data_IF_352334133523
#
_entry.id   IF_352334133523
#
_cell.length_a   1.000
_cell.length_b   1.000
_cell.length_c   1.000
_cell.angle_alpha   90.00
_cell.angle_beta   90.00
_cell.angle_gamma   90.00
#
_symmetry.space_group_name_H-M   'P 1'
#
loop_
_entity.id
_entity.type
_entity.pdbx_description
1 polymer ?
#
# COMPACT_ATOMS: atom_id res chain seq x y z
N UNK A 1 -38.63 5.23 -46.50
CA UNK A 1 -38.08 6.20 -45.86
C UNK A 1 -37.15 5.16 -44.89
N UNK A 2 -36.33 4.61 -45.29
CA UNK A 2 -35.52 3.24 -44.88
C UNK A 2 -34.71 2.70 -44.74
N UNK A 3 -33.68 3.65 -45.83
CA UNK A 3 -32.08 3.86 -45.91
C UNK A 3 -30.87 4.31 -44.80
N UNK A 4 -31.52 5.53 -44.44
CA UNK A 4 -31.34 6.30 -43.29
C UNK A 4 -30.71 5.86 -41.59
N UNK A 5 -32.49 5.14 -41.61
CA UNK A 5 -32.54 4.23 -40.70
C UNK A 5 -31.75 3.30 -40.43
N UNK A 6 -31.25 2.93 -41.27
CA UNK A 6 -31.06 1.37 -41.74
C UNK A 6 -28.79 1.75 -41.27
N UNK A 7 -28.98 2.97 -41.69
CA UNK A 7 -27.07 3.64 -41.74
C UNK A 7 -27.07 3.83 -40.26
N UNK A 8 -27.75 4.74 -39.77
CA UNK A 8 -27.68 5.17 -38.35
C UNK A 8 -27.75 3.75 -37.51
N UNK A 9 -28.53 3.07 -37.78
CA UNK A 9 -28.25 1.44 -37.00
C UNK A 9 -26.93 0.73 -36.42
N UNK A 10 -26.51 0.36 -38.32
CA UNK A 10 -25.29 0.06 -38.35
C UNK A 10 -24.08 0.66 -37.49
N UNK A 11 -24.17 2.05 -37.45
CA UNK A 11 -23.34 2.81 -37.26
C UNK A 11 -23.14 2.58 -35.79
N UNK A 12 -24.41 2.72 -34.70
CA UNK A 12 -24.23 2.78 -33.09
C UNK A 12 -24.05 0.97 -33.18
N UNK A 13 -24.33 0.16 -33.79
CA UNK A 13 -23.41 -1.05 -33.42
C UNK A 13 -22.08 -1.15 -33.38
N UNK A 14 -21.52 -0.53 -34.31
CA UNK A 14 -20.12 -0.45 -34.55
C UNK A 14 -19.66 -0.11 -33.80
N UNK A 15 -19.84 1.28 -33.12
CA UNK A 15 -19.47 2.22 -32.13
C UNK A 15 -19.44 1.42 -30.64
N UNK A 16 -21.15 0.62 -30.74
CA UNK A 16 -20.58 -0.30 -29.66
C UNK A 16 -19.89 -1.71 -29.39
N UNK A 17 -19.50 -1.99 -30.53
CA UNK A 17 -18.95 -3.17 -30.70
C UNK A 17 -17.14 -2.98 -30.33
N UNK A 18 -16.49 -1.02 -30.52
CA UNK A 18 -15.57 -0.80 -30.73
C UNK A 18 -15.23 -0.51 -29.25
N UNK A 19 -16.77 -0.22 -28.29
CA UNK A 19 -16.10 0.32 -26.99
C UNK A 19 -16.32 -0.98 -26.32
N UNK A 20 -16.62 -2.13 -26.63
CA UNK A 20 -16.18 -3.58 -25.98
C UNK A 20 -15.21 -4.00 -26.24
N UNK A 21 -14.58 -3.86 -27.22
CA UNK A 21 -13.08 -4.10 -27.57
C UNK A 21 -11.88 -3.15 -26.67
N UNK A 22 -11.93 -1.65 -26.95
CA UNK A 22 -11.87 -0.86 -26.29
C UNK A 22 -11.71 -0.77 -24.48
N UNK A 23 -12.82 -1.25 -23.81
CA UNK A 23 -13.10 -2.18 -22.33
C UNK A 23 -12.63 -3.23 -22.19
N UNK A 24 -12.44 -4.42 -22.89
CA UNK A 24 -11.53 -5.39 -23.23
C UNK A 24 -9.99 -5.22 -23.15
N UNK A 25 -9.67 -4.37 -24.13
CA UNK A 25 -8.36 -4.00 -24.32
C UNK A 25 -7.70 -3.37 -22.54
N UNK A 26 -8.66 -2.38 -21.91
CA UNK A 26 -8.35 -1.89 -20.64
C UNK A 26 -8.06 -2.95 -19.41
N UNK A 27 -9.30 -4.12 -19.41
CA UNK A 27 -9.15 -5.02 -18.48
C UNK A 27 -7.71 -5.72 -18.78
N UNK A 28 -7.73 -5.79 -20.12
CA UNK A 28 -6.37 -6.75 -20.11
C UNK A 28 -5.04 -6.08 -19.61
N UNK A 29 -4.82 -4.56 -19.86
CA UNK A 29 -3.40 -3.76 -19.56
C UNK A 29 -4.14 -3.99 -17.71
N UNK A 30 -5.00 -3.87 -17.11
CA UNK A 30 -5.12 -3.85 -16.10
C UNK A 30 -4.67 -5.03 -15.68
N UNK A 31 -4.52 -6.47 -16.07
CA UNK A 31 -4.65 -7.67 -15.62
C UNK A 31 -2.61 -7.51 -16.09
N UNK A 32 -2.54 -7.08 -16.81
CA UNK A 32 -0.80 -7.14 -17.03
C UNK A 32 -0.30 -6.73 -15.79
N UNK A 33 -0.20 -5.24 -15.80
CA UNK A 33 -0.24 -4.42 -14.59
C UNK A 33 -0.30 -5.15 -13.19
N UNK A 34 -1.18 -5.94 -12.94
CA UNK A 34 -1.28 -6.32 -11.43
C UNK A 34 -0.61 -7.73 -11.65
N UNK A 35 0.16 -8.34 -12.87
CA UNK A 35 0.94 -9.86 -12.97
C UNK A 35 2.70 -9.02 -12.82
N UNK A 36 2.86 -8.00 -13.31
CA UNK A 36 3.90 -7.51 -13.43
C UNK A 36 4.17 -6.95 -11.99
N UNK A 37 3.24 -6.33 -11.15
CA UNK A 37 3.81 -6.09 -10.22
C UNK A 37 3.53 -7.00 -8.77
N UNK A 38 2.72 -8.32 -9.29
CA UNK A 38 3.43 -9.65 -8.36
C UNK A 38 4.65 -10.26 -8.23
N UNK A 39 4.89 -9.87 -10.06
CA UNK A 39 6.15 -10.31 -9.90
C UNK A 39 7.48 -10.01 -9.73
N UNK A 40 7.62 -8.30 -9.30
CA UNK A 40 8.03 -7.34 -8.68
C UNK A 40 8.83 -7.85 -7.10
N UNK A 41 7.17 -8.06 -6.63
CA UNK A 41 6.74 -8.58 -5.30
C UNK A 41 7.74 -9.70 -4.72
N UNK A 42 7.50 -11.06 -5.60
CA UNK A 42 8.18 -12.48 -5.51
C UNK A 42 9.44 -11.88 -5.53
N UNK A 43 10.06 -11.09 -6.18
CA UNK A 43 11.64 -10.88 -6.51
C UNK A 43 12.15 -10.48 -5.27
N UNK A 44 11.44 -9.46 -5.04
CA UNK A 44 12.07 -8.35 -3.37
C UNK A 44 11.67 -10.09 -2.24
N UNK A 45 10.63 -10.46 -2.31
CA UNK A 45 10.40 -11.06 -0.93
C UNK A 45 11.68 -12.34 -1.18
N UNK A 46 11.85 -13.00 -2.21
CA UNK A 46 13.08 -14.09 -2.48
C UNK A 46 14.84 -13.50 -2.34
N UNK A 47 14.84 -12.08 -1.74
CA UNK A 47 15.63 -11.35 -1.61
C UNK A 47 16.10 -11.25 -0.06
N UNK A 48 15.13 -11.34 0.18
CA UNK A 48 14.80 -11.57 1.90
C UNK A 48 15.75 -12.25 2.68
N UNK A 49 17.30 -12.29 2.64
CA UNK A 49 18.07 -13.13 3.50
C UNK A 49 17.99 -13.16 5.01
N UNK A 50 18.06 -14.15 5.45
CA UNK A 50 17.52 -14.23 7.04
C UNK A 50 18.23 -13.29 8.50
N UNK A 51 18.89 -12.38 7.47
CA UNK A 51 19.99 -11.61 8.39
C UNK A 51 19.64 -10.36 7.97
N UNK A 52 18.89 -9.29 8.59
CA UNK A 52 18.55 -8.31 8.14
C UNK A 52 19.79 -7.44 7.97
N UNK A 53 19.93 -6.66 6.86
CA UNK A 53 21.01 -5.47 6.94
C UNK A 53 21.06 -4.63 7.71
N UNK A 54 22.10 -3.93 8.28
CA UNK A 54 22.16 -2.84 8.80
C UNK A 54 21.73 -1.71 8.64
N UNK A 55 21.18 -0.87 8.89
CA UNK A 55 20.31 0.56 8.35
C UNK A 55 21.57 1.63 7.73
N UNK A 56 20.88 1.81 6.60
CA UNK A 56 22.25 2.66 6.08
C UNK A 56 22.51 4.32 7.00
N UNK A 57 23.51 4.75 6.61
CA UNK A 57 24.25 5.57 7.64
C UNK A 57 23.18 7.35 7.51
N UNK A 58 22.28 7.09 6.33
CA UNK A 58 21.40 8.78 5.99
C UNK A 58 20.72 8.65 6.78
N UNK A 59 20.21 7.14 6.69
CA UNK A 59 18.84 7.39 7.83
C UNK A 59 19.27 7.46 8.95
N UNK A 60 20.45 7.06 9.77
CA UNK A 60 20.47 6.92 10.66
C UNK A 60 20.80 8.71 11.00
N UNK A 61 21.42 9.37 10.41
CA UNK A 61 21.59 10.81 10.66
C UNK A 61 20.63 11.56 10.69
N UNK A 62 19.85 11.18 9.73
CA UNK A 62 18.38 11.34 9.82
C UNK A 62 17.39 11.44 10.72
N UNK A 63 17.44 9.99 11.16
CA UNK A 63 16.37 9.80 12.63
C UNK A 63 17.27 10.78 13.93
N UNK A 64 18.30 10.72 13.93
CA UNK A 64 19.06 11.88 14.95
C UNK A 64 18.66 13.17 14.55
N UNK A 65 18.45 13.44 13.48
CA UNK A 65 18.03 15.50 13.07
C UNK A 65 17.09 15.58 13.85
N UNK A 66 15.93 14.37 13.39
CA UNK A 66 14.69 14.31 14.17
C UNK A 66 14.48 14.08 15.13
N UNK A 67 15.60 14.25 16.03
CA UNK A 67 15.58 14.09 17.64
C UNK A 67 15.34 12.42 18.12
N UNK A 68 15.75 11.59 17.40
CA UNK A 68 15.17 10.19 17.51
C UNK A 68 16.90 9.62 18.39
N UNK A 69 17.18 8.34 19.09
CA UNK A 69 18.26 8.61 19.36
C UNK A 69 18.57 6.63 19.71
N UNK A 70 17.35 5.67 19.99
CA UNK A 70 17.13 4.48 19.94
C UNK A 70 16.33 3.86 18.76
N UNK A 71 17.36 3.01 17.73
CA UNK A 71 17.45 2.41 16.74
C UNK A 71 17.05 1.07 16.66
N UNK A 72 16.07 0.35 16.71
CA UNK A 72 16.00 -0.80 16.69
C UNK A 72 14.95 -1.41 15.40
N UNK A 73 14.86 -2.44 15.19
CA UNK A 73 14.35 -3.02 13.72
C UNK A 73 12.96 -3.63 14.54
N UNK A 74 11.96 -2.87 14.55
CA UNK A 74 10.70 -3.69 15.02
C UNK A 74 10.07 -5.03 14.17
N UNK A 75 10.46 -4.86 12.42
CA UNK A 75 9.33 -6.07 11.68
C UNK A 75 9.94 -5.32 10.40
N UNK A 76 10.27 -6.63 9.60
CA UNK A 76 10.65 -6.57 8.60
C UNK A 76 9.64 -7.31 7.76
N UNK A 77 9.12 -6.93 6.66
CA UNK A 77 7.79 -7.58 5.92
C UNK A 77 8.42 -7.73 4.18
N UNK A 78 7.55 -9.26 3.79
CA UNK A 78 7.05 -8.56 2.18
C UNK A 78 6.37 -7.72 2.24
N UNK A 79 6.12 -6.53 0.88
CA UNK A 79 5.53 -5.85 0.66
C UNK A 79 3.82 -6.67 -0.66
N UNK A 80 3.30 -6.52 0.66
CA UNK A 80 1.92 -7.69 -0.53
C UNK A 80 1.30 -6.49 -1.38
N UNK A 81 0.04 -7.13 -2.15
CA UNK A 81 -0.62 -6.32 -3.51
C UNK A 81 -1.10 -4.93 -2.78
N UNK A 82 -1.74 -5.28 -1.12
CA UNK A 82 -2.60 -4.22 -0.66
C UNK A 82 -1.91 -3.25 -0.27
N UNK A 83 -0.61 -3.27 -0.04
CA UNK A 83 0.59 -2.37 0.48
C UNK A 83 1.06 -1.81 -0.78
N UNK A 84 0.86 -2.00 -2.33
CA UNK A 84 1.19 -1.18 -3.43
C UNK A 84 0.17 -0.88 -4.45
N UNK A 85 -0.77 -1.41 -4.32
CA UNK A 85 -2.19 -0.96 -4.77
C UNK A 85 -2.41 0.71 -4.87
N UNK A 86 -2.29 1.16 -5.94
CA UNK A 86 -2.33 2.99 -5.94
C UNK A 86 -3.70 3.04 -5.50
N UNK A 87 -3.82 4.18 -4.69
CA UNK A 87 -4.71 4.69 -3.81
C UNK A 87 -5.50 4.17 -2.70
N UNK A 88 -4.84 2.62 -2.49
CA UNK A 88 -5.13 1.89 -1.06
C UNK A 88 -4.42 3.00 -0.03
N UNK A 89 -3.64 3.09 -0.30
CA UNK A 89 -2.26 4.28 0.80
C UNK A 89 -2.37 3.79 2.25
N UNK A 90 -2.37 2.02 2.58
CA UNK A 90 -2.38 1.73 4.02
C UNK A 90 -0.45 1.05 3.54
N UNK A 91 -0.25 0.35 4.76
CA UNK A 91 0.76 -0.49 4.85
C UNK A 91 0.57 -1.00 5.83
N UNK A 92 -0.04 -2.42 5.55
CA UNK A 92 -0.53 -3.33 6.85
C UNK A 92 1.00 -4.00 7.71
N UNK A 93 0.67 -3.74 8.89
CA UNK A 93 1.89 -4.32 9.87
C UNK A 93 1.32 -5.37 10.42
N UNK A 94 1.36 -7.28 9.85
CA UNK A 94 0.98 -7.79 10.60
C UNK A 94 1.82 -8.15 12.37
N UNK A 95 0.62 -8.11 12.94
CA UNK A 95 1.10 -8.67 14.56
C UNK A 95 2.11 -9.68 14.61
N UNK A 96 1.71 -10.84 14.26
CA UNK A 96 2.51 -11.67 14.30
C UNK A 96 3.82 -11.65 13.60
N UNK A 97 4.29 -10.57 12.55
CA UNK A 97 5.60 -9.93 12.01
C UNK A 97 6.56 -8.99 13.10
N UNK A 98 6.21 -8.32 14.26
CA UNK A 98 6.55 -7.77 14.88
C UNK A 98 7.28 -8.68 16.18
N UNK A 99 8.14 -7.62 16.62
CA UNK A 99 9.41 -9.05 17.02
C UNK A 99 9.72 -8.02 18.13
N UNK A 100 9.68 -6.90 18.38
CA UNK A 100 9.72 -6.06 19.48
C UNK A 100 8.63 -5.08 19.93
N UNK A 101 7.80 -5.04 21.04
CA UNK A 101 7.27 -3.57 21.72
C UNK A 101 8.05 -2.34 21.35
N UNK A 102 7.27 -1.57 20.28
CA UNK A 102 7.59 -0.43 19.87
C UNK A 102 6.67 1.12 20.93
N UNK A 103 5.48 0.86 20.60
CA UNK A 103 4.67 1.49 21.48
C UNK A 103 4.82 1.58 23.02
N UNK A 104 4.87 2.36 23.25
CA UNK A 104 5.07 2.93 24.71
C UNK A 104 3.57 2.78 25.57
N UNK A 105 2.74 2.32 26.86
CA UNK A 105 1.83 2.32 27.33
C UNK A 105 0.64 3.56 27.29
N UNK A 106 1.23 4.80 27.52
CA UNK A 106 0.25 5.70 27.17
C UNK A 106 0.07 5.30 25.15
N UNK A 107 0.62 5.28 24.33
CA UNK A 107 0.45 5.05 23.17
C UNK A 107 -0.52 4.34 22.87
N UNK A 108 0.00 3.09 23.26
CA UNK A 108 -0.98 1.86 23.37
C UNK A 108 -2.99 2.18 24.37
N UNK A 109 -2.38 2.87 25.23
CA UNK A 109 -3.69 3.74 25.74
C UNK A 109 -4.37 3.89 24.64
N UNK A 110 -3.77 4.93 23.78
CA UNK A 110 -4.16 6.25 22.97
C UNK A 110 -5.16 4.90 21.85
N UNK A 111 -4.57 3.64 21.36
CA UNK A 111 -4.56 2.44 20.24
C UNK A 111 -6.27 2.06 20.99
N UNK A 112 -5.86 1.97 22.33
CA UNK A 112 -7.50 1.19 22.53
C UNK A 112 -8.31 2.50 22.74
N UNK A 113 -8.21 3.61 22.78
CA UNK A 113 -8.98 4.17 22.85
C UNK A 113 -9.97 4.61 21.90
N UNK A 114 -11.41 4.24 21.70
CA UNK A 114 -12.39 4.70 20.96
C UNK A 114 -12.81 6.40 20.73
N UNK A 115 -12.23 6.73 19.36
CA UNK A 115 -12.86 7.88 18.60
C UNK A 115 -14.43 7.70 18.27
N UNK A 116 -15.33 7.20 18.69
CA UNK A 116 -16.41 7.19 18.27
C UNK A 116 -16.95 5.52 17.79
N UNK A 117 -17.00 5.77 16.61
CA UNK A 117 -17.31 4.19 15.97
C UNK A 117 -15.51 3.64 15.64
N UNK A 118 -14.54 4.32 15.29
CA UNK A 118 -13.34 3.95 15.11
C UNK A 118 -12.47 3.66 16.33
N UNK A 119 -11.28 3.30 15.86
CA UNK A 119 -10.44 2.97 17.08
C UNK A 119 -9.36 4.57 16.48
N UNK A 120 -8.96 4.94 18.02
CA UNK A 120 -7.95 5.95 17.76
C UNK A 120 -6.70 6.11 16.88
N UNK A 121 -6.42 6.88 16.37
CA UNK A 121 -4.44 6.87 15.48
C UNK A 121 -3.86 7.88 16.04
N UNK A 122 -2.64 7.23 15.73
CA UNK A 122 -1.22 7.69 16.21
C UNK A 122 -0.42 8.36 14.86
N UNK A 123 -0.24 9.92 15.47
CA UNK A 123 0.31 10.21 13.76
C UNK A 123 1.92 10.02 14.35
N UNK A 124 2.17 9.61 13.10
CA UNK A 124 4.02 8.83 12.94
C UNK A 124 4.41 9.63 11.76
N UNK A 125 5.59 10.05 12.07
CA UNK A 125 6.14 10.31 10.71
C UNK A 125 7.33 9.40 10.20
N UNK A 126 7.44 9.47 8.72
CA UNK A 126 7.74 7.96 7.90
C UNK A 126 9.10 8.60 6.96
N UNK A 127 9.93 7.63 7.18
CA UNK A 127 11.12 8.30 6.07
C UNK A 127 11.15 7.49 4.71
N UNK A 128 10.67 7.81 4.09
CA UNK A 128 10.81 7.67 2.63
C UNK A 128 12.08 6.75 1.86
N UNK A 129 11.94 5.95 1.08
CA UNK A 129 13.24 5.39 0.15
C UNK A 129 14.33 6.47 -0.11
N UNK A 130 13.85 7.98 -0.34
CA UNK A 130 14.75 9.06 -0.93
C UNK A 130 14.77 10.04 0.21
N UNK A 131 14.96 9.54 1.72
CA UNK A 131 15.19 10.22 2.61
C UNK A 131 13.93 11.39 3.18
N UNK A 132 13.00 11.27 2.18
CA UNK A 132 11.62 12.27 2.04
C UNK A 132 10.94 11.81 3.30
N UNK A 133 10.42 12.91 4.13
CA UNK A 133 9.58 12.66 5.09
C UNK A 133 7.69 12.89 4.60
N UNK A 134 7.40 11.28 5.56
CA UNK A 134 5.41 11.91 5.11
C UNK A 134 5.23 11.47 7.13
N UNK A 135 3.87 12.34 6.87
CA UNK A 135 2.87 12.21 7.67
C UNK A 135 2.24 10.72 7.69
N UNK A 136 2.11 9.86 8.51
CA UNK A 136 1.06 9.01 8.83
C UNK A 136 0.14 8.52 9.71
N UNK A 137 -0.67 7.99 9.81
CA UNK A 137 -2.00 7.28 10.78
C UNK A 137 -1.26 5.87 11.02
N UNK A 138 -1.07 5.84 12.35
CA UNK A 138 -1.11 4.37 12.68
C UNK A 138 -2.30 4.03 13.40
N UNK A 139 -3.05 3.11 12.78
CA UNK A 139 -4.20 2.50 13.58
C UNK A 139 -4.23 1.28 13.74
N UNK A 140 -4.96 0.54 14.58
CA UNK A 140 -5.08 -1.12 15.06
C UNK A 140 -6.18 -0.95 14.44
N UNK A 141 -6.32 -2.25 13.22
CA UNK A 141 -7.36 -2.20 12.07
C UNK A 141 -7.59 -4.09 13.53
N UNK A 142 -8.80 -4.03 13.62
CA UNK A 142 -9.61 -5.21 14.04
C UNK A 142 -9.85 -6.45 12.79
N UNK A 143 -9.64 -7.41 12.64
CA UNK A 143 -10.10 -8.09 11.76
C UNK A 143 -11.53 -8.85 12.50
N UNK A 144 -12.66 -8.68 11.94
CA UNK A 144 -13.85 -9.13 12.32
C UNK A 144 -13.65 -10.41 11.45
N UNK A 145 -13.41 -11.20 12.10
CA UNK A 145 -13.41 -12.73 11.57
C UNK A 145 -14.76 -13.37 11.26
#
# INVERSE_FOLDING_TARGET
>A
MTEQSSMNKKLVDEYLVDMSKEERLRREREKNVRADMKKKIKMINTSLNDQPSDMPIEFKKLIKEMGGDIVKLVMQKALYLGDITPGLNHLSMPLTQIKEKFLNDEDMKIMESHNGNNLASIDVPIIGPSLDEYAAELEEVGHEE
#
